data_IF_579557600929
#
_entry.id   IF_579557600929
#
_cell.length_a   1.000
_cell.length_b   1.000
_cell.length_c   1.000
_cell.angle_alpha   90.00
_cell.angle_beta   90.00
_cell.angle_gamma   90.00
#
_symmetry.space_group_name_H-M   'P 1'
#
loop_
_entity.id
_entity.type
_entity.pdbx_description
1 polymer ?
#
# COMPACT_ATOMS: atom_id res chain seq x y z
N UNK A 1 -12.05 -15.69 17.78
CA UNK A 1 -13.35 -15.16 17.80
C UNK A 1 -14.26 -15.27 16.29
N UNK A 2 -15.27 -15.52 16.20
CA UNK A 2 -15.65 -16.09 14.82
C UNK A 2 -15.47 -14.60 13.76
N UNK A 3 -15.03 -15.27 12.60
CA UNK A 3 -14.82 -14.44 11.82
C UNK A 3 -15.73 -13.52 11.28
N UNK A 4 -16.26 -12.27 10.88
CA UNK A 4 -16.98 -11.49 10.64
C UNK A 4 -17.28 -12.26 9.16
N UNK A 5 -18.53 -12.86 9.08
CA UNK A 5 -19.33 -13.13 8.06
C UNK A 5 -18.44 -12.83 6.49
N UNK A 6 -18.72 -10.97 6.36
CA UNK A 6 -18.24 -10.87 4.73
C UNK A 6 -17.12 -10.62 4.55
N UNK A 7 -16.15 -11.40 5.71
CA UNK A 7 -14.86 -11.24 4.93
C UNK A 7 -14.50 -12.30 4.24
N UNK A 8 -15.35 -13.14 4.24
CA UNK A 8 -15.20 -14.25 3.32
C UNK A 8 -15.75 -15.04 2.03
N UNK A 9 -16.57 -13.44 1.42
CA UNK A 9 -16.63 -12.90 -0.13
C UNK A 9 -16.24 -11.94 -0.65
N UNK A 10 -15.20 -11.32 -0.81
CA UNK A 10 -14.67 -10.50 -1.13
C UNK A 10 -15.28 -10.21 -2.63
N UNK A 11 -15.34 -8.23 -2.27
CA UNK A 11 -16.34 -7.43 -3.65
C UNK A 11 -15.12 -7.56 -4.75
N UNK A 12 -14.02 -7.29 -4.14
CA UNK A 12 -12.89 -6.68 -5.11
C UNK A 12 -11.90 -7.92 -5.16
N UNK A 13 -11.42 -8.42 -6.05
CA UNK A 13 -10.32 -9.06 -5.97
C UNK A 13 -9.24 -8.33 -7.23
N UNK A 14 -7.91 -8.63 -6.62
CA UNK A 14 -6.61 -7.76 -7.00
C UNK A 14 -5.50 -8.75 -7.17
N UNK A 15 -5.02 -8.92 -8.02
CA UNK A 15 -3.91 -9.93 -8.50
C UNK A 15 -3.24 -9.45 -9.21
N UNK A 16 -1.91 -9.70 -8.45
CA UNK A 16 -0.21 -9.41 -9.38
C UNK A 16 -0.37 -8.55 -9.20
N UNK A 17 0.64 -7.69 -10.43
CA UNK A 17 1.90 -6.18 -10.64
C UNK A 17 0.18 -5.10 -10.31
N UNK A 18 1.23 -4.29 -9.14
CA UNK A 18 0.19 -2.94 -9.22
C UNK A 18 1.13 -1.94 -10.01
N UNK A 19 0.33 -1.80 -11.15
CA UNK A 19 0.06 -1.12 -12.42
C UNK A 19 -1.07 -0.54 -12.70
N UNK A 20 -1.32 0.15 -13.97
CA UNK A 20 -2.14 0.49 -14.48
C UNK A 20 -3.54 -0.21 -15.09
N UNK A 21 -2.65 -1.44 -15.27
CA UNK A 21 -3.96 -2.77 -15.74
C UNK A 21 -4.85 -2.98 -14.16
N UNK A 22 -4.40 -2.88 -13.04
CA UNK A 22 -4.84 -3.04 -11.63
C UNK A 22 -5.72 -2.07 -11.47
N UNK A 23 -5.18 -0.37 -11.09
CA UNK A 23 -5.89 0.23 -11.23
C UNK A 23 -6.95 0.31 -11.55
N UNK A 24 -6.99 0.22 -13.48
CA UNK A 24 -8.29 0.23 -14.16
C UNK A 24 -9.16 -0.79 -13.42
N UNK A 25 -8.84 -2.51 -13.19
CA UNK A 25 -9.40 -3.28 -12.84
C UNK A 25 -10.26 -2.76 -11.55
N UNK A 26 -9.62 -2.30 -10.55
CA UNK A 26 -10.14 -1.81 -9.40
C UNK A 26 -11.30 -0.62 -9.59
N UNK A 27 -10.84 0.27 -10.37
CA UNK A 27 -11.96 1.23 -10.43
C UNK A 27 -12.91 0.50 -11.59
N UNK A 28 -12.92 -0.12 -12.00
CA UNK A 28 -14.38 -0.45 -12.80
C UNK A 28 -15.13 -1.62 -11.68
N UNK A 29 -14.61 -2.31 -11.04
CA UNK A 29 -15.06 -3.23 -10.06
C UNK A 29 -15.61 -1.84 -8.42
N UNK A 30 -15.27 -1.37 -8.33
CA UNK A 30 -15.49 -0.57 -7.22
C UNK A 30 -16.98 0.20 -7.92
N UNK A 31 -17.19 0.88 -9.05
CA UNK A 31 -18.15 0.92 -9.93
C UNK A 31 -19.49 0.05 -9.77
N UNK A 32 -19.49 -1.37 -9.57
CA UNK A 32 -20.13 -2.08 -9.45
C UNK A 32 -20.16 -2.54 -8.01
N UNK A 33 -19.98 -1.31 -7.03
CA UNK A 33 -20.26 -2.06 -5.94
C UNK A 33 -21.81 -1.83 -5.42
N UNK A 34 -22.58 -2.78 -4.38
CA UNK A 34 -23.33 -2.83 -3.95
C UNK A 34 -23.50 -1.91 -2.93
N UNK A 35 -24.23 -0.98 -2.93
CA UNK A 35 -24.71 0.27 -1.77
C UNK A 35 -25.44 -0.68 -0.03
N UNK A 36 -25.03 0.69 0.57
CA UNK A 36 -25.22 0.12 1.96
C UNK A 36 -25.27 -1.26 2.67
N UNK A 37 -23.64 -2.14 2.45
CA UNK A 37 -23.28 -2.98 2.95
C UNK A 37 -21.45 -2.80 3.29
N UNK A 38 -20.57 -3.30 3.76
CA UNK A 38 -19.34 -3.08 4.16
C UNK A 38 -18.82 -3.91 2.85
N UNK A 39 -17.69 -3.26 2.34
CA UNK A 39 -16.78 -3.58 1.24
C UNK A 39 -15.45 -4.33 1.66
N UNK A 40 -15.17 -5.57 0.84
CA UNK A 40 -13.79 -6.29 0.90
C UNK A 40 -13.29 -6.43 -0.08
N UNK A 41 -12.42 -5.72 0.20
CA UNK A 41 -11.18 -5.41 -0.85
C UNK A 41 -10.18 -6.72 -0.97
N UNK A 42 -9.84 -7.96 -1.47
CA UNK A 42 -8.74 -8.33 -1.60
C UNK A 42 -7.53 -8.39 -2.31
N UNK A 43 -6.89 -8.12 -1.56
CA UNK A 43 -5.08 -8.04 -2.36
C UNK A 43 -4.07 -9.50 -2.32
N UNK A 44 -3.81 -10.14 -3.64
CA UNK A 44 -2.61 -10.15 -3.67
C UNK A 44 -1.23 -9.87 -4.73
N UNK A 45 -0.39 -9.46 -3.98
CA UNK A 45 0.29 -8.66 -5.14
C UNK A 45 2.13 -8.87 -4.21
N UNK A 46 3.19 -9.15 -5.35
CA UNK A 46 4.47 -8.48 -5.16
C UNK A 46 4.66 -7.51 -5.13
N UNK A 47 3.75 -6.22 -5.18
CA UNK A 47 4.72 -4.63 -5.73
C UNK A 47 4.50 -4.29 -6.89
N UNK A 48 4.51 -3.20 -7.04
CA UNK A 48 4.90 -2.57 -8.69
C UNK A 48 5.09 -1.11 -8.61
N UNK A 49 4.37 -0.21 -8.99
CA UNK A 49 4.13 0.93 -9.41
C UNK A 49 3.95 1.65 -7.85
N UNK A 50 4.68 2.23 -7.42
CA UNK A 50 4.60 3.29 -5.60
C UNK A 50 3.51 4.18 -5.91
N UNK A 51 3.09 4.67 -7.38
CA UNK A 51 2.43 5.70 -7.63
C UNK A 51 1.19 5.37 -8.10
N UNK A 52 1.28 4.45 -8.74
CA UNK A 52 -0.46 3.69 -8.62
C UNK A 52 -0.28 2.94 -7.55
N UNK A 53 0.40 2.58 -6.86
CA UNK A 53 -0.29 1.84 -5.45
C UNK A 53 -0.93 3.15 -4.83
N UNK A 54 -0.26 4.34 -4.56
CA UNK A 54 -0.52 5.85 -4.02
C UNK A 54 -1.94 5.92 -4.44
N UNK A 55 -2.52 5.93 -5.75
CA UNK A 55 -3.28 6.31 -6.39
C UNK A 55 -4.67 4.99 -6.27
N UNK A 56 -4.34 4.23 -6.01
CA UNK A 56 -5.16 3.05 -5.62
C UNK A 56 -5.75 3.21 -3.98
N UNK A 57 -4.86 3.56 -3.06
CA UNK A 57 -4.94 4.22 -1.88
C UNK A 57 -5.95 5.29 -1.57
N UNK A 58 -5.21 6.20 -2.52
CA UNK A 58 -6.01 7.33 -2.78
C UNK A 58 -7.77 7.36 -3.11
N UNK A 59 -8.05 6.15 -3.81
CA UNK A 59 -9.21 6.23 -4.49
C UNK A 59 -10.01 5.27 -3.33
N UNK A 60 -9.52 4.62 -2.71
CA UNK A 60 -9.80 3.91 -1.28
C UNK A 60 -10.52 4.88 -0.44
N UNK A 61 -9.66 5.31 0.00
CA UNK A 61 -9.94 6.59 1.26
C UNK A 61 -10.99 7.75 0.19
N UNK A 62 -11.31 7.71 -1.12
CA UNK A 62 -12.45 8.77 -1.36
C UNK A 62 -13.28 7.95 -1.52
N UNK A 63 -13.87 6.51 -2.04
CA UNK A 63 -14.72 5.79 -1.72
C UNK A 63 -15.54 5.46 -0.71
N UNK A 64 -14.69 5.31 0.31
CA UNK A 64 -15.52 4.80 1.95
C UNK A 64 -15.73 6.48 2.40
N UNK A 65 -15.58 7.53 1.87
CA UNK A 65 -16.09 8.64 1.90
C UNK A 65 -17.14 9.08 1.48
N UNK A 66 -17.41 9.08 -0.03
CA UNK A 66 -18.22 9.01 -1.25
C UNK A 66 -19.47 8.70 -0.39
N UNK A 67 -18.97 6.78 -0.32
CA UNK A 67 -20.43 5.98 0.03
C UNK A 67 -21.30 5.38 1.87
N UNK A 68 -19.98 6.12 2.17
CA UNK A 68 -20.47 6.50 3.47
C UNK A 68 -20.18 4.78 4.61
N UNK A 69 -19.98 3.78 3.21
CA UNK A 69 -19.32 2.16 3.54
C UNK A 69 -18.46 2.03 4.58
N UNK A 70 -18.33 0.77 4.73
CA UNK A 70 -17.01 0.42 5.58
C UNK A 70 -16.20 -0.27 4.52
N UNK A 71 -14.94 -0.12 4.68
CA UNK A 71 -14.00 -0.85 3.38
C UNK A 71 -12.94 -1.92 4.81
N UNK A 72 -12.96 -2.88 4.18
CA UNK A 72 -12.25 -4.05 5.10
C UNK A 72 -10.92 -4.41 3.86
N UNK A 73 -10.03 -4.58 4.29
CA UNK A 73 -8.77 -4.95 3.45
C UNK A 73 -8.71 -6.74 3.94
N UNK A 74 -8.60 -7.74 2.72
CA UNK A 74 -8.18 -8.94 3.07
C UNK A 74 -6.45 -9.36 2.47
N UNK A 75 -5.86 -9.40 2.96
CA UNK A 75 -4.55 -10.00 2.15
C UNK A 75 -4.33 -11.40 2.01
N UNK A 76 -3.85 -12.06 1.22
CA UNK A 76 -3.55 -13.70 0.62
C UNK A 76 -2.77 -13.39 0.47
N UNK A 77 -1.65 -14.66 0.46
CA UNK A 77 -0.61 -15.22 0.13
C UNK A 77 0.72 -14.63 0.45
N UNK A 78 0.73 -13.29 -0.48
CA UNK A 78 1.70 -12.30 -0.69
C UNK A 78 1.15 -10.53 -0.82
N UNK A 79 1.77 -9.14 0.66
CA UNK A 79 1.11 -8.11 -0.14
C UNK A 79 2.65 -7.34 0.10
N UNK A 80 2.96 -7.18 -0.76
CA UNK A 80 4.50 -6.44 -0.66
C UNK A 80 4.50 -5.10 -1.27
N UNK A 81 5.66 -4.50 -1.11
CA UNK A 81 6.38 -2.88 -1.32
C UNK A 81 4.78 -2.00 -1.38
N UNK A 82 4.25 -1.72 -2.79
CA UNK A 82 3.05 -0.35 -3.11
C UNK A 82 2.01 -1.78 -2.57
N UNK A 83 1.85 -2.64 -2.56
CA UNK A 83 0.53 -3.48 -1.90
C UNK A 83 0.15 -2.90 -0.80
N UNK A 84 1.48 -3.12 0.62
CA UNK A 84 1.25 -2.72 1.66
C UNK A 84 0.92 -0.99 1.75
N UNK A 85 1.40 -0.27 0.37
CA UNK A 85 0.56 0.96 0.56
C UNK A 85 -1.09 0.99 0.51
N UNK A 86 -1.07 0.30 -0.58
CA UNK A 86 -2.51 0.18 -0.65
C UNK A 86 -3.51 -0.15 0.90
N UNK A 87 -2.68 -1.43 1.11
CA UNK A 87 -3.40 -1.63 2.48
C UNK A 87 -3.62 -0.59 3.55
N UNK A 88 -2.05 0.37 3.82
CA UNK A 88 -2.59 1.64 4.87
C UNK A 88 -3.81 2.56 4.35
N UNK A 89 -4.24 2.43 3.32
CA UNK A 89 -5.32 3.29 3.39
C UNK A 89 -6.84 2.71 3.87
N UNK A 90 -6.52 1.66 4.43
CA UNK A 90 -7.97 1.22 5.41
C UNK A 90 -7.75 1.20 6.31
N UNK A 91 -8.29 1.36 7.47
CA UNK A 91 -8.40 1.89 8.92
C UNK A 91 -7.95 0.59 9.35
N UNK A 92 -7.10 0.72 10.51
CA UNK A 92 -6.05 -0.38 11.15
C UNK A 92 -7.14 -1.53 11.31
N UNK A 93 -8.37 -1.29 11.96
CA UNK A 93 -9.24 -2.27 12.55
C UNK A 93 -9.79 -3.06 11.40
N UNK A 94 -9.61 -2.44 10.29
CA UNK A 94 -10.26 -3.25 9.61
C UNK A 94 -9.16 -4.17 8.41
N UNK A 95 -7.73 -4.32 9.10
CA UNK A 95 -7.00 -4.51 8.31
C UNK A 95 -6.74 -6.08 8.28
N UNK A 96 -7.03 -6.95 7.54
CA UNK A 96 -6.94 -8.66 7.85
C UNK A 96 -6.19 -9.50 7.06
N UNK A 97 -5.34 -10.46 7.37
CA UNK A 97 -4.66 -10.84 6.59
C UNK A 97 -4.84 -12.41 6.82
N UNK A 98 -4.79 -13.64 5.63
CA UNK A 98 -5.18 -15.18 6.12
C UNK A 98 -3.72 -15.43 6.36
N UNK A 99 -3.49 -16.31 7.62
CA UNK A 99 -2.46 -16.91 7.91
C UNK A 99 -1.28 -17.62 6.88
N UNK A 100 -1.06 -17.68 5.68
CA UNK A 100 -0.03 -17.86 5.43
C UNK A 100 0.63 -16.23 4.87
N UNK A 101 -0.24 -15.35 4.77
CA UNK A 101 0.29 -13.99 4.70
C UNK A 101 1.79 -13.33 4.89
N UNK A 102 2.62 -13.57 3.76
CA UNK A 102 3.36 -12.35 4.02
C UNK A 102 3.83 -10.90 4.02
N UNK A 103 3.72 -10.30 4.65
CA UNK A 103 4.22 -8.51 4.57
C UNK A 103 5.29 -8.39 3.99
N UNK A 104 5.85 -7.62 3.03
CA UNK A 104 7.51 -7.06 2.56
C UNK A 104 6.70 -5.44 2.86
N UNK A 105 7.72 -4.62 3.63
CA UNK A 105 7.51 -3.29 3.78
C UNK A 105 9.23 -3.06 3.44
N UNK A 106 9.10 -1.98 2.49
CA UNK A 106 11.12 -1.85 1.89
C UNK A 106 11.17 -0.14 1.52
N UNK A 107 11.59 0.21 1.77
CA UNK A 107 12.37 1.83 0.86
C UNK A 107 11.44 2.00 -0.20
N UNK A 108 11.00 2.87 -0.86
CA UNK A 108 10.75 3.78 -2.23
C UNK A 108 12.04 3.00 -3.04
N UNK A 109 12.13 2.60 -4.25
CA UNK A 109 13.48 2.43 -5.08
C UNK A 109 13.00 2.96 -6.69
N UNK A 110 13.61 3.44 -6.63
CA UNK A 110 13.93 4.21 -8.17
C UNK A 110 15.27 3.43 -9.19
N UNK A 111 14.79 3.04 -10.38
CA UNK A 111 15.64 3.02 -11.01
C UNK A 111 15.63 4.07 -12.46
N UNK A 112 17.12 4.68 -12.89
CA UNK A 112 16.92 5.60 -13.56
C UNK A 112 18.11 5.82 -14.33
N UNK A 113 18.51 5.77 -14.89
CA UNK A 113 20.05 6.62 -16.06
C UNK A 113 19.94 7.97 -16.34
N UNK A 114 20.86 8.82 -15.74
CA UNK A 114 21.27 10.41 -15.84
C UNK A 114 21.87 10.53 -16.73
N UNK A 115 21.55 11.10 -18.39
CA UNK A 115 22.55 11.26 -19.24
C UNK A 115 22.98 12.78 -19.22
N UNK A 116 24.04 13.13 -19.07
CA UNK A 116 24.28 14.65 -19.29
C UNK A 116 24.86 15.19 -20.46
N UNK A 117 24.10 16.13 -21.35
CA UNK A 117 24.43 16.48 -22.41
C UNK A 117 24.41 18.08 -22.47
N UNK A 118 24.80 18.22 -23.11
CA UNK A 118 24.93 19.85 -23.49
C UNK A 118 25.92 20.76 -22.85
N UNK A 119 25.32 21.68 -22.25
CA UNK A 119 26.61 23.02 -21.18
C UNK A 119 27.01 22.52 -19.97
N UNK A 120 27.68 22.74 -19.18
CA UNK A 120 27.59 22.44 -17.49
C UNK A 120 26.51 22.95 -17.07
N UNK A 121 26.21 23.96 -17.26
CA UNK A 121 24.83 24.57 -16.59
C UNK A 121 24.18 23.99 -17.05
N UNK A 122 23.53 23.78 -17.64
CA UNK A 122 22.63 22.20 -18.23
C UNK A 122 22.62 20.95 -18.00
N UNK A 123 23.68 20.53 -17.36
CA UNK A 123 23.86 19.26 -16.86
C UNK A 123 23.48 19.65 -15.34
N UNK A 124 23.91 20.84 -14.58
CA UNK A 124 23.50 21.39 -13.40
C UNK A 124 22.06 21.38 -12.95
N UNK A 125 21.28 21.36 -13.96
CA UNK A 125 19.88 21.68 -14.12
C UNK A 125 19.13 20.23 -13.55
N UNK A 126 19.88 19.72 -14.73
CA UNK A 126 19.18 18.28 -14.42
C UNK A 126 19.56 17.52 -13.51
N UNK A 127 20.98 17.54 -13.04
CA UNK A 127 21.19 17.13 -11.68
C UNK A 127 20.06 17.48 -10.27
N UNK A 128 20.04 19.16 -10.31
CA UNK A 128 18.52 19.80 -9.50
C UNK A 128 17.82 19.16 -9.52
N UNK A 129 17.65 18.84 -10.41
CA UNK A 129 15.90 18.58 -10.69
C UNK A 129 15.43 17.00 -10.23
N UNK A 130 16.82 16.59 -10.48
CA UNK A 130 16.79 14.95 -10.10
C UNK A 130 16.34 14.76 -8.51
N UNK A 131 17.87 15.52 -8.01
CA UNK A 131 17.29 16.01 -6.36
C UNK A 131 15.84 16.07 -5.62
N UNK A 132 15.33 16.96 -6.60
CA UNK A 132 14.08 17.33 -6.17
C UNK A 132 13.25 16.17 -6.46
N UNK A 133 13.45 15.63 -7.31
CA UNK A 133 12.34 14.31 -7.55
C UNK A 133 12.70 12.77 -6.60
N UNK A 134 13.96 12.98 -5.73
CA UNK A 134 14.37 12.28 -4.35
C UNK A 134 13.92 13.01 -3.39
N UNK A 135 13.83 13.74 -3.06
CA UNK A 135 13.35 14.36 -1.44
C UNK A 135 12.02 14.53 -1.52
N UNK A 136 11.79 14.92 -2.79
CA UNK A 136 9.38 14.03 -2.81
C UNK A 136 9.46 12.94 -2.95
N UNK A 137 10.51 11.77 -3.67
CA UNK A 137 10.31 10.39 -3.29
C UNK A 137 9.98 10.06 -1.63
N UNK A 138 11.01 10.63 -1.21
CA UNK A 138 11.56 10.38 0.16
C UNK A 138 10.07 10.95 1.15
N UNK A 139 9.73 12.31 0.91
CA UNK A 139 8.57 12.62 1.71
C UNK A 139 7.60 11.86 1.75
N UNK A 140 7.10 11.48 0.22
CA UNK A 140 6.01 10.51 -0.09
C UNK A 140 6.12 8.68 0.42
N UNK A 141 7.23 8.57 1.11
CA UNK A 141 7.68 7.24 1.16
C UNK A 141 7.47 7.54 3.22
N UNK A 142 7.61 8.66 3.69
CA UNK A 142 7.41 9.01 5.06
C UNK A 142 6.11 9.20 5.31
N UNK A 143 5.20 9.64 4.62
CA UNK A 143 3.97 9.62 4.74
C UNK A 143 3.47 8.48 4.83
N UNK A 144 3.76 7.60 3.00
CA UNK A 144 3.04 6.20 3.32
C UNK A 144 3.11 5.75 4.71
N UNK A 145 4.67 5.69 5.51
CA UNK A 145 5.29 4.63 6.54
C UNK A 145 4.09 5.58 7.74
N UNK A 146 4.35 6.12 7.60
CA UNK A 146 3.47 7.02 8.75
C UNK A 146 2.01 6.63 9.12
N UNK A 147 1.23 6.56 7.99
CA UNK A 147 0.06 6.10 7.59
C UNK A 147 -0.41 4.50 7.46
N UNK A 148 0.56 3.79 7.34
CA UNK A 148 0.70 2.33 7.63
C UNK A 148 0.94 2.15 9.10
N UNK A 149 1.42 3.03 9.56
CA UNK A 149 2.00 2.25 11.17
C UNK A 149 1.04 3.16 12.36
N UNK A 150 0.10 4.05 11.82
CA UNK A 150 -1.04 4.71 12.71
C UNK A 150 -1.52 3.98 14.26
N UNK A 151 -1.73 4.30 14.89
CA UNK A 151 -1.80 3.26 15.93
C UNK A 151 -1.45 1.81 16.54
N UNK A 152 0.11 1.84 15.74
CA UNK A 152 0.73 0.04 16.20
C UNK A 152 1.69 0.47 16.53
N UNK A 153 2.26 -0.33 17.87
CA UNK A 153 3.66 -0.26 18.12
C UNK A 153 4.51 -0.03 17.61
N UNK A 154 4.34 0.22 16.32
CA UNK A 154 6.05 0.39 15.75
C UNK A 154 5.85 2.02 15.47
N UNK A 155 7.69 2.22 16.19
CA UNK A 155 7.80 3.70 16.03
C UNK A 155 8.42 4.47 14.30
N UNK A 156 8.31 5.19 14.18
CA UNK A 156 8.65 6.27 12.98
C UNK A 156 10.00 5.73 12.62
N UNK A 157 11.18 5.85 13.13
CA UNK A 157 12.70 5.74 13.31
C UNK A 157 12.54 4.37 13.16
N UNK A 158 11.99 3.15 13.81
CA UNK A 158 11.83 1.49 13.91
C UNK A 158 11.82 1.49 12.19
N UNK A 159 10.75 1.76 11.90
CA UNK A 159 10.28 1.18 10.76
C UNK A 159 11.05 1.85 9.27
N UNK A 160 11.54 2.91 9.28
CA UNK A 160 12.84 3.34 8.39
C UNK A 160 13.99 2.55 7.89
N UNK A 161 14.59 1.99 9.61
CA UNK A 161 15.45 1.30 9.96
C UNK A 161 15.01 -0.10 9.47
N UNK A 162 13.81 -0.50 9.84
CA UNK A 162 13.37 -1.78 8.88
C UNK A 162 13.53 -2.15 7.88
N UNK A 163 12.75 -1.07 7.00
CA UNK A 163 12.59 -0.63 5.54
C UNK A 163 13.85 -0.58 4.85
N UNK A 164 14.75 -0.25 5.26
CA UNK A 164 16.29 -0.01 4.64
C UNK A 164 16.71 -1.66 3.82
N UNK A 165 16.44 -2.27 5.05
CA UNK A 165 17.17 -4.05 4.91
C UNK A 165 15.84 -4.81 4.08
N UNK A 166 14.75 -4.01 4.23
CA UNK A 166 13.51 -5.20 3.66
C UNK A 166 13.09 -5.96 4.96
N UNK A 167 12.17 -5.61 5.88
CA UNK A 167 11.46 -5.70 6.66
C UNK A 167 10.20 -6.70 6.27
N UNK A 168 10.71 -8.21 6.15
CA UNK A 168 9.43 -9.27 5.86
C UNK A 168 8.73 -9.60 7.70
N UNK A 169 7.48 -9.95 7.54
CA UNK A 169 6.28 -10.51 8.07
C UNK A 169 5.60 -11.16 7.99
N UNK A 170 5.41 -12.03 8.81
CA UNK A 170 4.39 -13.13 8.93
C UNK A 170 3.22 -12.14 8.94
N UNK A 171 1.83 -12.60 9.18
CA UNK A 171 0.62 -12.45 9.78
C UNK A 171 0.34 -12.86 11.17
N UNK A 172 0.71 -13.44 11.39
CA UNK A 172 0.98 -13.38 13.22
C UNK A 172 2.16 -12.51 13.36
N UNK A 173 3.56 -11.86 12.80
CA UNK A 173 4.04 -10.80 13.40
C UNK A 173 3.29 -9.84 13.14
N UNK A 174 2.68 -9.48 12.03
CA UNK A 174 1.84 -8.31 11.63
C UNK A 174 0.67 -7.96 12.85
N UNK A 175 0.24 -8.49 13.15
CA UNK A 175 -0.85 -8.72 14.52
C UNK A 175 -0.35 -8.75 15.89
N UNK A 176 1.30 -9.03 15.81
CA UNK A 176 1.35 -8.90 17.44
C UNK A 176 2.25 -7.42 17.52
N UNK A 177 2.25 -6.78 16.37
CA UNK A 177 2.75 -5.33 15.73
C UNK A 177 1.90 -4.17 15.70
N UNK A 178 0.54 -4.88 15.83
CA UNK A 178 -0.85 -4.15 15.90
C UNK A 178 -0.69 -3.51 14.20
N UNK A 179 -0.24 -3.79 13.03
CA UNK A 179 -0.53 -3.28 12.27
C UNK A 179 -2.07 -3.63 11.38
N UNK A 180 -2.38 -4.85 11.93
CA UNK A 180 -3.26 -5.65 11.48
C UNK A 180 -4.63 -5.65 12.25
N UNK A 181 -5.87 -5.89 12.04
CA UNK A 181 -6.72 -6.43 13.45
C UNK A 181 -6.48 -8.00 13.89
N UNK A 182 -6.61 -8.56 12.38
CA UNK A 182 -7.12 -9.87 12.71
C UNK A 182 -6.11 -10.96 11.78
N UNK A 183 -6.20 -12.08 11.87
CA UNK A 183 -5.73 -13.21 10.62
C UNK A 183 -6.24 -14.22 10.71
N UNK A 184 -6.98 -14.67 9.34
CA UNK A 184 -7.83 -15.59 9.25
C UNK A 184 -7.59 -17.03 9.08
#
# INVERSE_FOLDING_TARGET
>A
MPYAPHLVKPDICLYGSVDDAMFHDFQDKLSKLPEGRPVVVELMTFGGDADVGRRIALEVRLARKRLGQEFYFLGKTVVYSSGVTIMAAFPRANRYLTRDTILLIHGRRMDKHIHFTGSISTSIQIAKDMLAQLEIGVRLEREGFVELIAGSDVGEEEIFRLAETSWYLTAEEALSRGLIAGVL
#
